data_IF_643577291472
#
_entry.id   IF_643577291472
#
_cell.length_a   1.000
_cell.length_b   1.000
_cell.length_c   1.000
_cell.angle_alpha   90.00
_cell.angle_beta   90.00
_cell.angle_gamma   90.00
#
_symmetry.space_group_name_H-M   'P 1'
#
loop_
_entity.id
_entity.type
_entity.pdbx_description
1 polymer ?
#
# COMPACT_ATOMS: atom_id res chain seq x y z
N UNK A 1 -5.84 -39.66 -16.03
CA UNK A 1 -6.28 -38.96 -16.89
C UNK A 1 -6.67 -40.32 -18.34
N UNK A 2 -7.55 -41.42 -17.58
CA UNK A 2 -8.19 -41.88 -18.70
C UNK A 2 -9.92 -41.90 -18.99
N UNK A 3 -10.44 -41.26 -19.61
CA UNK A 3 -11.61 -41.45 -20.07
C UNK A 3 -11.80 -42.98 -20.90
N UNK A 4 -12.25 -43.74 -19.61
CA UNK A 4 -12.71 -44.75 -20.51
C UNK A 4 -13.93 -45.06 -21.13
N UNK A 5 -13.99 -44.29 -22.47
CA UNK A 5 -15.12 -44.33 -23.45
C UNK A 5 -15.26 -46.01 -23.85
N UNK A 6 -15.97 -46.63 -22.42
CA UNK A 6 -16.62 -47.81 -22.95
C UNK A 6 -17.51 -47.71 -24.11
N UNK A 7 -17.08 -48.17 -25.01
CA UNK A 7 -18.27 -47.71 -26.18
C UNK A 7 -19.69 -48.68 -25.90
N UNK A 8 -20.45 -48.26 -25.63
CA UNK A 8 -21.86 -48.96 -24.72
C UNK A 8 -22.28 -49.71 -26.56
N UNK A 9 -22.29 -51.14 -26.38
CA UNK A 9 -22.70 -52.01 -27.46
C UNK A 9 -23.98 -51.77 -28.04
N UNK A 10 -24.35 -50.72 -28.37
CA UNK A 10 -25.78 -50.07 -29.35
C UNK A 10 -25.70 -50.91 -30.48
N UNK A 11 -25.01 -52.42 -30.73
CA UNK A 11 -24.76 -52.92 -32.12
C UNK A 11 -25.89 -53.92 -32.03
N UNK A 12 -27.12 -54.47 -31.40
CA UNK A 12 -27.86 -54.74 -31.15
C UNK A 12 -29.67 -54.11 -31.61
N UNK A 13 -29.39 -53.17 -31.90
CA UNK A 13 -30.60 -52.44 -32.36
C UNK A 13 -30.73 -52.17 -33.73
N UNK A 14 -31.54 -52.84 -34.81
CA UNK A 14 -31.67 -52.78 -35.80
C UNK A 14 -31.61 -51.58 -36.98
N UNK A 15 -31.34 -50.14 -36.33
CA UNK A 15 -31.74 -49.35 -37.08
C UNK A 15 -30.21 -48.12 -36.69
N UNK A 16 -29.56 -47.79 -37.76
CA UNK A 16 -28.59 -46.78 -37.13
C UNK A 16 -29.11 -45.10 -36.76
N UNK A 17 -30.24 -45.25 -37.34
CA UNK A 17 -30.78 -43.46 -37.34
C UNK A 17 -31.53 -43.56 -35.40
N UNK A 18 -31.84 -44.56 -35.28
CA UNK A 18 -32.33 -44.94 -33.77
C UNK A 18 -30.91 -44.69 -33.06
N UNK A 19 -29.46 -45.52 -32.98
CA UNK A 19 -28.51 -45.71 -32.77
C UNK A 19 -28.00 -43.90 -32.87
N UNK A 20 -28.19 -43.20 -33.76
CA UNK A 20 -27.54 -41.70 -33.63
C UNK A 20 -28.25 -40.95 -32.82
N UNK A 21 -29.49 -41.28 -32.77
CA UNK A 21 -30.73 -40.54 -31.53
C UNK A 21 -30.45 -40.37 -30.26
N UNK A 22 -29.99 -41.83 -29.64
CA UNK A 22 -29.77 -42.68 -28.50
C UNK A 22 -28.58 -41.71 -28.26
N UNK A 23 -27.76 -41.71 -29.07
CA UNK A 23 -26.06 -41.48 -28.75
C UNK A 23 -26.08 -39.67 -28.70
N UNK A 24 -27.27 -38.90 -29.56
CA UNK A 24 -27.27 -37.48 -29.36
C UNK A 24 -27.66 -37.25 -27.56
N UNK A 25 -28.99 -37.50 -27.68
CA UNK A 25 -29.56 -37.82 -26.32
C UNK A 25 -28.60 -37.97 -25.05
N UNK A 26 -28.05 -38.75 -24.80
CA UNK A 26 -26.80 -38.96 -23.64
C UNK A 26 -25.88 -38.20 -23.81
N UNK A 27 -25.48 -37.73 -24.25
CA UNK A 27 -24.44 -36.27 -25.26
C UNK A 27 -25.05 -35.24 -24.45
N UNK A 28 -26.73 -34.84 -24.97
CA UNK A 28 -27.31 -33.96 -24.82
C UNK A 28 -27.60 -33.80 -23.29
N UNK A 29 -27.76 -35.03 -22.31
CA UNK A 29 -28.59 -35.50 -20.62
C UNK A 29 -26.96 -35.08 -20.19
N UNK A 30 -26.08 -35.31 -20.65
CA UNK A 30 -24.77 -35.06 -20.03
C UNK A 30 -24.45 -33.38 -20.08
N UNK A 31 -24.19 -32.81 -21.48
CA UNK A 31 -24.05 -31.54 -20.95
C UNK A 31 -25.16 -30.96 -20.58
N UNK A 32 -26.29 -30.76 -20.13
CA UNK A 32 -26.98 -30.52 -19.11
C UNK A 32 -27.60 -30.82 -17.64
N UNK A 33 -26.05 -32.09 -17.55
CA UNK A 33 -26.30 -32.46 -16.26
C UNK A 33 -25.00 -31.99 -15.67
N UNK A 34 -23.65 -31.47 -16.40
CA UNK A 34 -22.99 -30.10 -16.17
C UNK A 34 -23.12 -29.01 -15.93
N UNK A 35 -23.75 -28.46 -16.99
CA UNK A 35 -24.57 -26.72 -16.83
C UNK A 35 -24.95 -26.93 -15.74
N UNK A 36 -26.28 -27.96 -15.18
CA UNK A 36 -27.02 -27.31 -13.75
C UNK A 36 -25.95 -27.86 -12.60
N UNK A 37 -25.06 -28.17 -12.38
CA UNK A 37 -23.60 -28.69 -11.74
C UNK A 37 -22.91 -27.10 -11.41
N UNK A 38 -22.48 -26.75 -12.71
CA UNK A 38 -21.96 -25.70 -12.46
C UNK A 38 -22.71 -24.60 -11.69
N UNK A 39 -23.92 -24.28 -13.03
CA UNK A 39 -25.18 -22.92 -12.31
C UNK A 39 -24.90 -23.40 -10.74
N UNK A 40 -25.59 -24.80 -9.93
CA UNK A 40 -25.45 -24.88 -8.61
C UNK A 40 -23.86 -24.51 -7.85
N UNK A 41 -23.00 -25.13 -8.43
CA UNK A 41 -21.75 -24.57 -7.59
C UNK A 41 -21.45 -23.10 -8.20
N UNK A 42 -22.06 -22.43 -8.97
CA UNK A 42 -21.83 -20.98 -8.91
C UNK A 42 -22.49 -20.32 -8.64
N UNK A 43 -24.00 -20.87 -8.20
CA UNK A 43 -24.56 -19.90 -6.44
C UNK A 43 -24.22 -20.03 -5.27
N UNK A 44 -23.56 -21.17 -4.62
CA UNK A 44 -22.61 -21.75 -4.02
C UNK A 44 -21.46 -20.61 -3.60
N UNK A 45 -20.95 -20.27 -4.96
CA UNK A 45 -19.70 -20.01 -5.08
C UNK A 45 -19.86 -17.91 -4.71
N UNK A 46 -21.10 -17.61 -5.68
CA UNK A 46 -21.58 -16.53 -5.49
C UNK A 46 -21.87 -16.29 -3.96
N UNK A 47 -22.22 -16.60 -2.84
CA UNK A 47 -22.78 -16.29 -1.80
C UNK A 47 -21.48 -16.50 -0.64
N UNK A 48 -20.59 -17.58 -1.01
CA UNK A 48 -19.55 -17.69 0.16
C UNK A 48 -18.41 -16.17 -0.44
N UNK A 49 -18.04 -15.60 -1.55
CA UNK A 49 -17.76 -15.11 -2.01
C UNK A 49 -17.76 -13.41 -1.37
N UNK A 50 -19.27 -13.76 -1.21
CA UNK A 50 -19.99 -12.16 -0.87
C UNK A 50 -19.92 -11.86 0.47
N UNK A 51 -19.54 -13.24 1.19
CA UNK A 51 -19.51 -13.22 2.86
C UNK A 51 -17.75 -13.21 2.79
N UNK A 52 -17.16 -13.86 2.35
CA UNK A 52 -15.54 -13.61 2.73
C UNK A 52 -14.93 -12.16 2.17
N UNK A 53 -15.70 -11.22 1.15
CA UNK A 53 -15.26 -9.80 0.89
C UNK A 53 -15.84 -8.96 2.16
N UNK A 54 -16.59 -9.69 2.91
CA UNK A 54 -17.55 -8.55 4.00
C UNK A 54 -15.96 -8.59 5.24
N UNK A 55 -15.78 -9.95 5.76
CA UNK A 55 -15.14 -10.43 6.97
C UNK A 55 -13.46 -9.53 6.30
N UNK A 56 -13.21 -9.56 4.99
CA UNK A 56 -11.99 -9.29 5.13
C UNK A 56 -11.78 -7.51 4.99
N UNK A 57 -12.58 -6.70 4.32
CA UNK A 57 -13.19 -5.46 4.65
C UNK A 57 -13.08 -4.82 6.40
N UNK A 58 -13.55 -5.60 7.08
CA UNK A 58 -13.49 -5.39 8.04
C UNK A 58 -12.23 -5.66 9.03
N UNK A 59 -11.67 -6.83 8.72
CA UNK A 59 -10.21 -7.13 9.15
C UNK A 59 -9.00 -6.13 8.38
N UNK A 60 -9.50 -5.17 7.19
CA UNK A 60 -8.57 -4.44 6.50
C UNK A 60 -8.82 -2.70 7.13
N UNK A 61 -9.79 -2.55 7.59
CA UNK A 61 -10.23 -1.64 8.27
C UNK A 61 -9.98 -1.54 9.64
N UNK A 62 -10.20 -2.66 10.31
CA UNK A 62 -9.36 -2.77 11.97
C UNK A 62 -8.03 -2.50 11.77
N UNK A 63 -6.85 -3.10 10.70
CA UNK A 63 -5.24 -3.49 10.66
C UNK A 63 -5.42 -2.14 10.47
N UNK A 64 -5.77 -1.28 9.79
CA UNK A 64 -5.42 0.38 9.32
C UNK A 64 -5.76 1.32 10.38
N UNK A 65 -6.82 0.88 11.14
CA UNK A 65 -7.20 1.65 12.30
C UNK A 65 -6.08 1.70 13.43
N UNK A 66 -5.70 0.28 13.57
CA UNK A 66 -4.25 -0.13 14.78
C UNK A 66 -3.43 0.47 14.22
N UNK A 67 -3.09 0.48 12.89
CA UNK A 67 -1.78 1.32 12.41
C UNK A 67 -2.13 2.45 12.90
N UNK A 68 -2.88 3.75 12.26
CA UNK A 68 -3.27 4.85 12.68
C UNK A 68 -2.74 4.90 14.10
N UNK A 69 -3.60 4.48 15.42
CA UNK A 69 -3.20 4.26 16.63
C UNK A 69 -2.15 4.27 17.00
N UNK A 70 -0.97 3.05 16.69
CA UNK A 70 -0.07 3.18 16.81
C UNK A 70 1.09 4.43 16.87
N UNK A 71 0.83 4.93 14.94
CA UNK A 71 1.56 6.57 14.79
C UNK A 71 0.43 7.38 15.40
N UNK A 72 -0.07 7.23 15.88
CA UNK A 72 -0.42 8.62 16.96
C UNK A 72 -0.11 8.56 18.73
N UNK A 73 0.12 7.58 19.02
CA UNK A 73 1.05 7.15 20.11
C UNK A 73 2.43 7.43 19.83
N UNK A 74 3.00 6.48 18.76
CA UNK A 74 4.42 7.07 18.54
C UNK A 74 4.63 9.04 18.42
N UNK A 75 3.44 9.38 17.61
CA UNK A 75 3.52 11.08 17.31
C UNK A 75 3.52 12.12 19.26
N UNK A 76 3.00 11.11 19.75
CA UNK A 76 2.63 11.73 21.28
C UNK A 76 3.83 11.65 21.67
N UNK A 77 4.29 10.38 21.73
CA UNK A 77 5.79 10.41 22.55
C UNK A 77 7.21 10.96 22.18
N UNK A 78 7.10 11.64 20.63
CA UNK A 78 8.07 12.15 19.91
C UNK A 78 7.86 13.72 20.88
N UNK A 79 6.52 13.96 20.83
CA UNK A 79 6.34 15.45 21.19
C UNK A 79 7.14 15.42 22.46
N UNK A 80 6.86 14.52 23.31
CA UNK A 80 7.96 14.56 24.96
C UNK A 80 9.03 14.77 24.28
N UNK A 81 9.66 14.09 23.17
CA UNK A 81 11.41 14.24 23.14
C UNK A 81 12.26 15.20 22.67
N UNK A 82 12.82 15.35 23.45
CA UNK A 82 14.11 16.47 22.90
C UNK A 82 15.48 16.03 22.22
N UNK A 83 15.68 14.92 22.45
CA UNK A 83 16.96 13.95 22.60
C UNK A 83 17.38 13.12 20.91
N UNK A 84 18.60 14.54 20.25
CA UNK A 84 18.31 13.82 18.84
C UNK A 84 19.16 12.47 18.87
N UNK A 85 19.97 11.81 19.47
CA UNK A 85 20.49 10.50 20.15
C UNK A 85 19.76 9.72 19.74
N UNK A 86 18.47 9.73 20.81
CA UNK A 86 17.67 8.46 21.30
C UNK A 86 16.32 8.71 19.80
N UNK A 87 16.19 9.71 19.30
CA UNK A 87 15.24 10.00 17.78
C UNK A 87 16.04 9.29 16.53
N UNK A 88 17.50 9.53 16.53
CA UNK A 88 18.15 8.63 15.75
C UNK A 88 18.26 6.95 15.96
N UNK A 89 18.65 6.95 17.21
CA UNK A 89 18.26 5.37 17.31
C UNK A 89 17.06 4.67 17.35
N UNK A 90 15.76 5.41 17.53
CA UNK A 90 14.35 5.14 17.04
C UNK A 90 14.44 4.73 15.33
N UNK A 91 15.35 6.05 14.53
CA UNK A 91 15.04 6.15 13.25
C UNK A 91 15.51 5.20 12.44
N UNK A 92 16.86 4.31 13.44
CA UNK A 92 17.18 3.16 12.64
C UNK A 92 16.56 1.74 12.82
N UNK A 93 15.99 1.81 13.79
CA UNK A 93 15.00 0.64 13.98
C UNK A 93 13.41 0.36 13.70
N UNK A 94 13.68 1.93 13.06
CA UNK A 94 11.19 2.13 12.38
C UNK A 94 11.91 1.56 11.21
N UNK A 95 10.62 0.66 10.91
CA UNK A 95 10.69 -0.43 9.50
C UNK A 95 9.54 0.20 8.97
N UNK A 96 8.94 0.75 9.49
CA UNK A 96 7.95 1.86 8.52
C UNK A 96 7.99 3.14 8.38
N UNK A 97 7.40 3.19 6.72
CA UNK A 97 7.85 4.65 6.01
C UNK A 97 7.27 6.03 7.24
N UNK A 98 5.97 5.45 7.41
CA UNK A 98 5.18 6.87 8.15
C UNK A 98 5.82 7.39 9.49
N UNK A 99 5.99 5.84 10.72
CA UNK A 99 7.10 6.14 11.69
C UNK A 99 8.30 6.84 11.16
N UNK A 100 9.78 6.70 9.98
CA UNK A 100 10.54 7.27 9.66
C UNK A 100 10.33 8.68 9.84
N UNK A 101 8.93 9.10 8.90
CA UNK A 101 8.50 10.30 8.36
C UNK A 101 8.09 11.65 9.72
N UNK A 102 7.68 10.37 10.90
CA UNK A 102 7.65 11.29 12.15
C UNK A 102 8.43 11.74 13.01
N UNK A 103 9.42 10.11 13.24
CA UNK A 103 10.54 10.80 13.58
C UNK A 103 11.29 11.79 12.89
N UNK A 104 11.49 11.69 11.75
CA UNK A 104 12.68 12.92 10.75
C UNK A 104 12.12 14.05 11.60
N UNK A 105 10.67 14.33 11.06
CA UNK A 105 10.17 15.29 11.51
C UNK A 105 10.60 16.12 13.08
N UNK A 106 10.19 15.26 14.07
CA UNK A 106 10.69 15.87 15.38
C UNK A 106 12.41 15.41 15.49
N UNK A 107 13.11 14.92 14.94
CA UNK A 107 14.45 15.39 14.83
C UNK A 107 14.74 16.99 14.45
N UNK A 108 14.31 17.44 13.33
CA UNK A 108 14.26 18.49 12.38
C UNK A 108 13.18 19.97 13.62
N UNK A 109 12.42 19.50 14.45
CA UNK A 109 11.91 20.29 15.49
C UNK A 109 13.14 20.16 16.62
N UNK A 110 13.46 19.12 17.21
CA UNK A 110 15.02 19.47 18.01
C UNK A 110 15.91 20.53 17.59
N UNK A 111 16.38 20.49 16.24
CA UNK A 111 17.47 21.03 15.38
C UNK A 111 17.07 22.49 15.36
N UNK A 112 15.94 22.68 15.14
CA UNK A 112 15.76 24.58 14.83
C UNK A 112 15.22 24.70 16.77
N UNK A 113 14.66 24.15 17.44
CA UNK A 113 14.67 24.48 18.66
C UNK A 113 16.32 24.86 19.59
N UNK A 114 17.31 24.34 19.31
CA UNK A 114 18.29 24.40 19.40
C UNK A 114 19.29 25.43 18.93
N UNK A 115 18.91 25.41 17.52
CA UNK A 115 19.77 26.85 17.11
C UNK A 115 18.98 27.97 17.50
N UNK A 116 17.79 27.68 17.60
CA UNK A 116 16.67 29.40 18.22
C UNK A 116 17.50 30.01 19.40
N UNK A 117 17.62 28.60 20.42
CA UNK A 117 18.03 28.46 21.52
C UNK A 117 19.60 29.61 21.31
N UNK A 118 20.80 28.63 20.42
CA UNK A 118 21.88 29.21 20.76
C UNK A 118 22.15 31.02 20.08
N UNK A 119 21.37 31.24 19.04
CA UNK A 119 20.97 32.14 18.76
C UNK A 119 20.26 33.52 19.40
N UNK A 120 19.67 33.15 19.93
CA UNK A 120 19.03 34.28 21.48
C UNK A 120 19.91 34.25 22.61
N UNK A 121 20.22 32.95 22.62
CA UNK A 121 21.76 33.27 23.82
C UNK A 121 23.17 34.37 22.96
N UNK A 122 23.29 34.01 21.50
CA UNK A 122 23.99 34.64 21.34
C UNK A 122 24.02 36.13 20.74
N UNK A 123 22.24 36.56 20.85
CA UNK A 123 22.00 37.81 21.13
C UNK A 123 22.18 38.36 22.41
N UNK A 124 21.70 38.01 23.57
CA UNK A 124 22.04 38.50 24.59
C UNK A 124 23.67 38.54 25.05
N UNK A 125 24.26 37.75 24.54
CA UNK A 125 25.69 38.09 24.87
C UNK A 125 26.74 39.14 24.18
N UNK A 126 26.18 39.11 22.90
CA UNK A 126 26.49 40.40 21.44
C UNK A 126 26.09 41.55 21.88
N UNK A 127 25.33 41.87 23.14
CA UNK A 127 25.02 42.83 23.43
C UNK A 127 25.83 44.40 23.98
N UNK A 128 26.51 44.44 22.86
CA UNK A 128 27.34 45.80 22.52
C UNK A 128 26.54 46.47 21.44
N UNK A 129 25.57 47.92 21.25
CA UNK A 129 25.44 48.48 20.53
C UNK A 129 26.71 49.07 19.84
N UNK A 130 27.05 48.34 18.34
CA UNK A 130 28.46 48.61 17.69
C UNK A 130 27.74 49.88 16.39
N UNK A 131 27.13 51.22 17.47
CA UNK A 131 26.87 52.36 16.60
C UNK A 131 28.22 52.61 16.34
N UNK A 132 28.01 52.33 14.37
CA UNK A 132 29.26 52.96 13.77
C UNK A 132 29.90 51.89 13.31
N UNK A 133 29.53 51.45 11.50
CA UNK A 133 29.98 52.20 10.45
C UNK A 133 29.69 51.43 9.50
N UNK A 134 29.41 52.44 8.69
CA UNK A 134 28.77 51.77 7.03
C UNK A 134 29.91 51.55 6.29
N UNK A 135 30.68 50.09 6.12
CA UNK A 135 31.47 49.81 4.98
C UNK A 135 30.97 48.65 4.06
N UNK A 136 30.53 49.43 2.87
CA UNK A 136 30.42 48.47 1.85
C UNK A 136 31.33 47.78 1.35
N UNK A 137 31.36 46.18 1.27
CA UNK A 137 32.04 45.69 0.24
C UNK A 137 31.88 44.51 0.03
N UNK A 138 30.90 44.31 -1.76
CA UNK A 138 31.04 43.29 -2.30
C UNK A 138 31.85 41.73 -2.00
N UNK A 139 31.41 41.10 -2.29
CA UNK A 139 31.17 39.60 -2.92
C UNK A 139 30.07 38.60 -3.30
N UNK A 140 29.74 38.55 -4.51
CA UNK A 140 30.33 37.50 -5.06
C UNK A 140 29.78 36.01 -4.57
N UNK A 141 28.83 35.35 -4.70
CA UNK A 141 28.24 35.23 -6.37
C UNK A 141 27.66 33.79 -6.30
N UNK A 142 26.55 34.07 -6.92
CA UNK A 142 25.83 32.20 -7.46
C UNK A 142 26.20 30.76 -6.85
N UNK A 143 24.83 30.63 -6.54
CA UNK A 143 24.18 29.59 -7.19
C UNK A 143 22.70 29.19 -6.82
N UNK A 144 22.29 29.46 -8.40
CA UNK A 144 20.90 28.90 -9.23
C UNK A 144 19.90 27.98 -7.66
N UNK A 145 18.84 28.19 -7.29
CA UNK A 145 17.73 27.20 -7.02
C UNK A 145 17.23 27.20 -8.33
N UNK A 146 17.87 25.47 -7.98
CA UNK A 146 17.26 24.41 -8.65
C UNK A 146 16.00 23.83 -8.79
N UNK A 147 14.98 24.39 -9.13
CA UNK A 147 13.72 23.63 -9.32
C UNK A 147 14.27 22.76 -9.63
N UNK A 148 13.22 21.57 -8.93
CA UNK A 148 13.33 19.93 -9.55
C UNK A 148 11.71 20.04 -9.75
N UNK A 149 11.31 20.32 -10.92
CA UNK A 149 10.64 20.15 -11.85
C UNK A 149 10.21 18.40 -11.80
N UNK A 150 9.61 18.00 -10.98
CA UNK A 150 9.32 16.18 -11.38
C UNK A 150 8.83 15.79 -13.14
N UNK A 151 9.23 15.23 -13.75
CA UNK A 151 8.32 14.42 -15.05
C UNK A 151 7.72 13.72 -14.56
N UNK A 152 6.03 13.95 -14.81
CA UNK A 152 4.99 13.08 -14.49
C UNK A 152 5.74 11.36 -15.51
N UNK A 153 5.95 10.85 -14.99
CA UNK A 153 5.52 9.42 -15.57
C UNK A 153 4.86 8.72 -16.38
N UNK A 154 4.58 9.13 -17.61
CA UNK A 154 3.58 8.50 -18.53
C UNK A 154 3.89 7.25 -19.09
N UNK A 155 2.66 6.72 -18.15
CA UNK A 155 2.20 4.91 -18.32
C UNK A 155 2.10 4.24 -19.49
N UNK A 156 3.36 3.95 -20.61
CA UNK A 156 3.00 3.45 -21.67
C UNK A 156 3.03 1.90 -21.59
N UNK A 157 1.99 1.14 -21.49
CA UNK A 157 1.46 0.43 -21.70
C UNK A 157 1.86 -0.42 -23.14
N UNK A 158 2.86 -1.58 -23.49
CA UNK A 158 2.68 -2.20 -24.31
C UNK A 158 3.33 -3.89 -23.44
#
# INVERSE_FOLDING_TARGET
MTCLSHPLQLEVTADLAERRRIRSAIRELQRQELEREEEALASKRFRAERQDNKENWLHSQQREAEQRAALARLAGQLESMNDVEELTALLRSAGEYEERKLIRAAIRRVRAQEIEAATLAGRLYSGRPNSGSREDSKGLAAHRLEQCEVPEREEQEQ
#
